data_IF_940856693756
#
_entry.id   IF_940856693756
#
_cell.length_a   1.000
_cell.length_b   1.000
_cell.length_c   1.000
_cell.angle_alpha   90.00
_cell.angle_beta   90.00
_cell.angle_gamma   90.00
#
_symmetry.space_group_name_H-M   'P 1'
#
loop_
_entity.id
_entity.type
_entity.pdbx_description
1 polymer ?
#
# COMPACT_ATOMS: atom_id res chain seq x y z
N UNK A 1 1.31 -8.91 4.24
CA UNK A 1 2.04 -9.01 4.92
C UNK A 1 1.72 -9.61 6.36
N UNK A 2 1.07 -9.41 7.24
CA UNK A 2 0.81 -9.69 8.35
C UNK A 2 0.95 -11.30 8.49
N UNK A 3 0.06 -12.23 7.64
CA UNK A 3 0.34 -13.84 7.14
C UNK A 3 1.92 -14.24 7.17
N UNK A 4 2.59 -13.46 6.84
CA UNK A 4 4.01 -13.78 6.15
C UNK A 4 5.16 -13.25 7.38
N UNK A 5 4.40 -12.04 8.14
CA UNK A 5 5.42 -11.63 9.35
C UNK A 5 6.29 -10.44 8.93
N UNK A 6 6.35 -9.48 7.66
CA UNK A 6 6.89 -8.84 6.67
C UNK A 6 6.17 -7.30 6.58
N UNK A 7 7.00 -6.38 6.15
CA UNK A 7 6.29 -5.32 5.88
C UNK A 7 7.33 -4.07 5.35
N UNK A 8 7.42 -4.32 3.43
CA UNK A 8 8.78 -4.44 2.66
C UNK A 8 7.63 -4.16 1.24
N UNK A 9 7.75 -3.64 0.28
CA UNK A 9 7.76 -3.39 -1.21
C UNK A 9 8.14 -4.78 -2.01
N UNK A 10 8.86 -5.72 -0.71
CA UNK A 10 9.57 -6.93 -1.64
C UNK A 10 8.86 -7.79 -0.42
N UNK A 11 8.36 -9.11 -0.87
CA UNK A 11 7.45 -10.33 -0.28
C UNK A 11 8.54 -10.74 0.67
N UNK A 12 7.86 -11.96 1.45
CA UNK A 12 8.84 -12.99 2.36
C UNK A 12 9.26 -14.41 0.73
N UNK A 13 8.79 -14.30 -0.17
CA UNK A 13 9.70 -15.32 -1.66
C UNK A 13 10.44 -13.94 -2.34
N UNK A 14 11.25 -13.08 -1.95
CA UNK A 14 12.21 -11.82 -2.57
C UNK A 14 11.37 -11.15 -3.72
N UNK A 15 9.64 -10.92 -3.72
CA UNK A 15 8.94 -10.59 -5.11
C UNK A 15 8.71 -9.37 -4.71
N UNK A 16 8.85 -8.00 -5.68
CA UNK A 16 8.18 -7.23 -5.55
C UNK A 16 6.38 -7.19 -6.46
N UNK A 17 6.13 -5.88 -6.23
CA UNK A 17 4.64 -5.75 -6.92
C UNK A 17 4.41 -6.12 -7.71
N UNK A 18 5.44 -5.97 -9.10
CA UNK A 18 5.46 -6.96 -10.49
C UNK A 18 5.75 -8.02 -10.45
N UNK A 19 6.66 -8.82 -9.84
CA UNK A 19 7.02 -9.98 -10.03
C UNK A 19 5.82 -11.40 -9.30
N UNK A 20 4.89 -10.12 -8.17
CA UNK A 20 3.79 -10.83 -7.56
C UNK A 20 2.73 -10.80 -8.07
N UNK A 21 2.59 -10.17 -9.30
CA UNK A 21 1.37 -10.31 -10.46
C UNK A 21 1.36 -10.77 -11.33
N UNK A 22 2.77 -11.32 -11.57
CA UNK A 22 3.28 -12.51 -12.63
C UNK A 22 3.18 -13.58 -12.54
N UNK A 23 3.43 -13.81 -11.06
CA UNK A 23 3.64 -15.31 -10.36
C UNK A 23 2.24 -15.64 -10.46
N UNK A 24 0.99 -14.43 -10.10
CA UNK A 24 -0.03 -14.55 -10.26
C UNK A 24 -0.76 -15.15 -11.77
N UNK A 25 -0.59 -14.88 -12.37
CA UNK A 25 -0.71 -14.86 -14.18
C UNK A 25 -1.38 -13.78 -14.58
N UNK A 26 -1.20 -12.33 -13.74
CA UNK A 26 -1.33 -10.86 -13.85
C UNK A 26 -0.80 -10.37 -15.03
N UNK A 27 -1.08 -9.48 -15.52
CA UNK A 27 -0.03 -8.73 -16.43
C UNK A 27 0.17 -7.50 -15.73
N UNK A 28 1.42 -6.51 -15.16
CA UNK A 28 1.48 -5.80 -14.25
C UNK A 28 1.96 -4.14 -14.74
N UNK A 29 2.21 -5.16 -16.36
CA UNK A 29 2.50 -3.68 -17.25
C UNK A 29 1.24 -2.98 -18.38
N UNK A 30 1.46 -1.51 -18.02
CA UNK A 30 0.31 -0.56 -18.79
C UNK A 30 0.95 -0.19 -19.89
N UNK A 31 0.88 0.05 -21.22
CA UNK A 31 1.66 0.74 -22.38
C UNK A 31 0.77 2.07 -22.08
N UNK A 32 1.85 3.49 -22.14
CA UNK A 32 1.03 4.55 -22.51
C UNK A 32 1.99 5.04 -23.26
N UNK A 33 1.85 5.87 -24.14
CA UNK A 33 2.97 6.62 -25.24
C UNK A 33 3.83 6.20 -25.67
N UNK A 34 3.63 4.47 -25.86
CA UNK A 34 4.77 3.76 -26.39
C UNK A 34 5.89 3.28 -25.14
N UNK A 35 5.00 3.61 -24.10
CA UNK A 35 6.25 3.16 -22.80
C UNK A 35 5.40 1.77 -22.07
N UNK A 36 5.69 1.34 -21.57
CA UNK A 36 5.38 0.18 -20.72
C UNK A 36 5.94 0.81 -18.83
N UNK A 37 4.40 0.66 -18.35
CA UNK A 37 4.76 1.23 -17.01
C UNK A 37 4.47 0.23 -15.96
N UNK A 38 4.72 -0.12 -15.22
CA UNK A 38 4.66 -1.38 -13.92
C UNK A 38 3.65 -0.92 -12.44
N UNK A 39 3.60 -2.12 -11.85
CA UNK A 39 3.13 -1.49 -10.40
C UNK A 39 3.34 -0.44 -9.96
N UNK A 40 3.36 0.28 -9.25
CA UNK A 40 3.66 1.53 -8.30
C UNK A 40 3.10 1.14 -6.67
N UNK A 41 3.37 1.08 -5.86
CA UNK A 41 3.21 0.35 -4.56
C UNK A 41 3.36 1.54 -3.31
N UNK A 42 2.36 1.78 -2.19
CA UNK A 42 2.57 2.67 -1.38
C UNK A 42 2.48 1.71 -0.62
N UNK A 43 2.64 1.72 0.84
CA UNK A 43 2.60 0.43 2.13
C UNK A 43 2.70 1.52 3.27
N UNK A 44 1.64 1.55 4.69
CA UNK A 44 1.77 1.73 5.63
C UNK A 44 1.57 1.04 6.77
N UNK A 45 1.91 1.50 8.08
CA UNK A 45 2.52 0.62 9.28
C UNK A 45 1.39 1.37 10.34
N UNK A 46 0.35 1.42 10.61
CA UNK A 46 -0.31 2.53 11.48
C UNK A 46 -0.80 1.43 12.78
N UNK A 47 -1.14 2.31 14.09
CA UNK A 47 -1.59 1.90 15.13
C UNK A 47 -2.86 1.61 14.89
N UNK A 48 -3.59 0.97 15.69
CA UNK A 48 -4.83 0.31 15.78
C UNK A 48 -4.94 1.12 16.91
N UNK A 49 -5.55 2.40 17.53
CA UNK A 49 -5.27 2.84 18.99
C UNK A 49 -6.19 4.04 18.71
N UNK A 50 -6.84 4.18 20.23
CA UNK A 50 -7.23 5.37 20.44
C UNK A 50 -6.43 7.32 20.51
N UNK A 51 -5.24 7.09 20.20
CA UNK A 51 -4.24 8.26 20.62
C UNK A 51 -3.26 8.15 19.67
N UNK A 52 -3.54 8.36 18.11
CA UNK A 52 -2.40 8.61 17.31
C UNK A 52 -1.87 9.80 16.99
N UNK A 53 -0.31 9.80 16.95
CA UNK A 53 -0.02 11.16 16.66
C UNK A 53 -0.21 11.67 14.87
N UNK A 54 -0.45 12.58 15.44
CA UNK A 54 -1.11 13.40 13.72
C UNK A 54 -2.54 12.82 13.36
N UNK A 55 -3.01 11.56 14.17
CA UNK A 55 -4.31 11.02 13.11
C UNK A 55 -5.46 10.91 14.82
N UNK A 56 -5.21 11.29 15.71
CA UNK A 56 -6.12 10.97 17.15
C UNK A 56 -6.21 9.60 16.93
N UNK A 57 -7.87 9.01 17.03
CA UNK A 57 -8.67 7.93 17.34
C UNK A 57 -8.57 6.91 16.09
N UNK A 58 -7.47 6.11 15.87
CA UNK A 58 -7.71 5.23 14.98
C UNK A 58 -8.61 3.95 14.94
N UNK A 59 -9.37 4.05 15.30
CA UNK A 59 -10.22 2.24 16.15
C UNK A 59 -11.50 2.55 15.08
N UNK A 60 -11.09 2.93 13.95
CA UNK A 60 -12.03 1.92 12.84
C UNK A 60 -11.47 2.18 11.65
N UNK A 61 -12.23 1.44 10.77
CA UNK A 61 -11.64 1.50 9.57
C UNK A 61 -11.41 2.34 8.65
N UNK A 62 -12.33 3.51 8.82
CA UNK A 62 -12.77 5.04 8.01
C UNK A 62 -11.28 5.44 8.79
N UNK A 63 -11.32 5.40 10.08
CA UNK A 63 -10.33 6.94 10.56
C UNK A 63 -8.68 6.06 10.50
N UNK A 64 -8.64 4.85 10.14
CA UNK A 64 -7.31 3.82 10.34
C UNK A 64 -6.79 4.32 8.61
N UNK A 65 -7.85 4.22 7.65
CA UNK A 65 -7.22 4.40 6.42
C UNK A 65 -7.16 5.49 5.99
N UNK A 66 -7.96 6.90 6.73
CA UNK A 66 -7.63 8.11 6.67
C UNK A 66 -6.50 8.48 7.15
N UNK A 67 -5.70 8.14 8.47
CA UNK A 67 -4.37 8.08 8.83
C UNK A 67 -3.14 7.69 7.49
N UNK A 68 -3.40 6.34 7.35
CA UNK A 68 -2.71 6.01 6.11
C UNK A 68 -2.36 6.43 4.71
N UNK A 69 -3.88 7.30 4.27
CA UNK A 69 -3.41 8.12 3.03
C UNK A 69 -2.87 9.32 3.71
N UNK A 70 -3.55 9.97 4.17
CA UNK A 70 -2.84 11.29 5.14
C UNK A 70 -1.03 11.47 5.08
N UNK A 71 -0.91 10.19 5.85
CA UNK A 71 0.84 9.97 5.83
C UNK A 71 1.51 9.94 4.56
N UNK A 72 0.70 9.02 3.17
CA UNK A 72 1.42 9.32 2.25
C UNK A 72 0.80 10.32 1.21
N UNK A 73 -0.27 11.18 1.40
CA UNK A 73 -0.17 12.69 0.77
C UNK A 73 0.62 13.17 1.55
N UNK A 74 1.17 13.11 2.89
CA UNK A 74 2.83 13.94 3.49
C UNK A 74 3.81 13.70 2.74
N UNK A 75 3.84 12.55 2.61
CA UNK A 75 5.28 11.98 1.80
C UNK A 75 5.35 12.07 0.09
N UNK A 76 6.41 13.01 0.28
CA UNK A 76 6.33 13.57 -1.42
C UNK A 76 6.09 11.98 -2.23
N UNK A 77 7.22 10.78 -2.48
CA UNK A 77 7.43 9.58 -2.81
C UNK A 77 6.13 9.00 -3.02
N UNK A 78 5.61 8.86 -1.92
CA UNK A 78 4.20 8.51 -1.54
C UNK A 78 3.39 8.81 -2.73
N UNK A 79 3.14 10.30 -2.45
CA UNK A 79 1.64 11.45 -2.77
C UNK A 79 2.48 10.88 -3.94
N UNK A 80 2.75 11.07 -4.99
CA UNK A 80 3.60 11.22 -6.69
C UNK A 80 2.84 10.00 -7.43
N UNK A 81 3.02 8.77 -5.85
CA UNK A 81 2.40 7.66 -6.62
C UNK A 81 0.94 7.65 -6.89
N UNK A 82 -0.25 8.54 -5.60
CA UNK A 82 -1.17 8.70 -5.98
C UNK A 82 -1.87 9.40 -7.19
N UNK A 83 -0.89 10.60 -7.27
CA UNK A 83 -1.07 11.76 -8.20
C UNK A 83 -0.52 11.02 -9.52
N UNK A 84 0.04 9.51 -9.92
CA UNK A 84 0.47 8.95 -11.02
C UNK A 84 -0.80 8.64 -12.13
N UNK A 85 -0.72 8.64 -13.46
CA UNK A 85 -1.82 8.30 -14.21
C UNK A 85 -2.17 6.67 -14.15
N UNK A 86 -3.04 6.15 -13.43
CA UNK A 86 -2.93 4.66 -13.20
C UNK A 86 -4.64 3.98 -13.52
N UNK A 87 -5.01 3.54 -13.94
CA UNK A 87 -6.50 3.38 -14.42
C UNK A 87 -7.47 2.15 -13.58
N UNK A 88 -5.98 1.54 -12.65
CA UNK A 88 -6.23 0.72 -11.32
C UNK A 88 -5.86 -0.01 -10.09
N UNK A 89 -6.56 0.52 -8.75
CA UNK A 89 -6.20 0.28 -7.49
C UNK A 89 -6.38 -0.71 -6.86
N UNK A 90 -5.70 -1.23 -6.76
CA UNK A 90 -6.11 -2.84 -5.94
C UNK A 90 -5.32 -2.07 -4.28
N UNK A 91 -6.14 -2.08 -2.99
CA UNK A 91 -5.96 -1.73 -1.66
C UNK A 91 -6.37 -2.80 -1.12
N UNK A 92 -4.92 -3.62 0.22
CA UNK A 92 -4.82 -4.37 1.25
C UNK A 92 -4.78 -3.86 2.65
N UNK A 93 -5.49 -4.44 3.56
CA UNK A 93 -5.64 -3.80 5.07
C UNK A 93 -5.50 -5.03 6.01
N UNK A 94 -4.35 -5.09 6.58
CA UNK A 94 -4.12 -6.16 7.19
C UNK A 94 -3.75 -5.89 9.20
N UNK A 95 -4.28 -6.70 10.28
CA UNK A 95 -4.27 -5.98 11.10
C UNK A 95 -3.18 -7.79 12.14
N UNK A 96 -2.61 -7.10 12.81
CA UNK A 96 -1.44 -7.92 13.30
C UNK A 96 -1.93 -8.21 14.81
N UNK A 97 -1.75 -9.47 15.69
CA UNK A 97 -2.16 -9.74 17.23
C UNK A 97 -1.83 -8.21 17.99
N UNK A 98 -0.40 -7.38 18.15
CA UNK A 98 -0.33 -6.35 18.57
C UNK A 98 -1.10 -5.26 18.62
N UNK A 99 -1.72 -4.68 17.60
CA UNK A 99 -3.21 -4.06 17.27
C UNK A 99 -2.33 -2.83 16.36
N UNK A 100 -1.40 -3.39 15.43
CA UNK A 100 -0.90 -3.21 14.17
C UNK A 100 -1.13 -3.21 12.91
N UNK A 101 -1.94 -2.20 12.36
CA UNK A 101 -2.37 -1.82 11.11
C UNK A 101 -1.24 -1.85 9.60
N UNK A 102 -1.87 -2.89 8.88
CA UNK A 102 -0.55 -2.39 7.65
C UNK A 102 -1.39 -2.25 6.48
N UNK A 103 -1.41 -1.30 5.87
CA UNK A 103 -2.01 -1.13 4.71
C UNK A 103 -1.14 -0.97 3.40
N UNK A 104 -2.02 -1.44 2.04
CA UNK A 104 -0.81 -1.05 0.70
C UNK A 104 -2.21 -0.63 -0.45
N UNK A 105 -1.60 -0.05 -0.95
CA UNK A 105 -1.90 0.52 -2.35
C UNK A 105 -1.28 -0.02 -3.58
N UNK A 106 -1.83 -0.62 -4.54
CA UNK A 106 -0.86 -0.91 -6.13
C UNK A 106 -1.94 -0.07 -6.97
N UNK A 107 -0.87 0.65 -7.58
CA UNK A 107 -1.65 1.09 -9.02
C UNK A 107 -1.06 0.96 -10.27
N UNK A 108 -2.04 -0.06 -11.19
CA UNK A 108 -1.44 -0.01 -12.54
C UNK A 108 -2.68 0.94 -13.53
#
# INVERSE_FOLDING_TARGET
MVEHHFYSHVDHEGLNPIERAEKKGLNPWVKKEGRFYGIAENIAKTPWFENVMGCGDTRSEFSLTDCMVLGWKNSQPHYKNILGDYTFLGVGLFFDESGMAYGTQNFR
#
